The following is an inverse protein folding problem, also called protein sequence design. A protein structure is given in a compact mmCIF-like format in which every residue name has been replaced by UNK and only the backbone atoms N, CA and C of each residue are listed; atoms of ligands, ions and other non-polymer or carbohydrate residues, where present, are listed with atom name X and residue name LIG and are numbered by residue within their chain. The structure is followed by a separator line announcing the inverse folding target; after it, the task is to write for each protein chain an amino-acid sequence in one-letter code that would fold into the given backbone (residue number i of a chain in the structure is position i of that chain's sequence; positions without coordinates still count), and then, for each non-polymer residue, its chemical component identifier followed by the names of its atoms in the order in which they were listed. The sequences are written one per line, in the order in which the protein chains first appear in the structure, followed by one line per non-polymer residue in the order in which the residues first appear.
data_IF_437243764637
#
_entry.id   IF_437243764637
#
_cell.length_a   1.000
_cell.length_b   1.000
_cell.length_c   1.000
_cell.angle_alpha   90.00
_cell.angle_beta   90.00
_cell.angle_gamma   90.00
#
_symmetry.space_group_name_H-M   'P 1'
#
loop_
_entity.id
_entity.type
_entity.pdbx_description
1 polymer ?
#
# COMPACT_ATOMS: atom_id res chain seq x y z
N UNK A 1 -66.06 -3.28 -13.75
CA UNK A 1 -65.14 -3.92 -12.66
C UNK A 1 -64.15 -3.90 -12.92
N UNK A 2 -63.15 -3.07 -12.99
CA UNK A 2 -61.81 -3.09 -13.18
C UNK A 2 -60.92 -3.21 -11.46
N UNK A 3 -60.24 -4.43 -11.27
CA UNK A 3 -59.09 -4.80 -10.77
C UNK A 3 -57.76 -4.65 -11.06
N UNK A 4 -56.86 -3.60 -11.06
CA UNK A 4 -55.48 -3.75 -10.75
C UNK A 4 -54.70 -4.02 -9.53
N UNK A 5 -53.58 -5.07 -9.70
CA UNK A 5 -53.31 -5.04 -8.50
C UNK A 5 -51.85 -4.26 -8.51
N UNK A 6 -51.69 -3.96 -6.75
CA UNK A 6 -50.24 -3.07 -6.59
C UNK A 6 -49.23 -4.10 -6.59
N UNK A 7 -48.16 -4.33 -7.51
CA UNK A 7 -47.42 -5.07 -6.90
C UNK A 7 -46.34 -3.69 -6.22
N UNK A 8 -46.20 -4.58 -5.04
CA UNK A 8 -45.07 -3.83 -4.34
C UNK A 8 -43.56 -4.12 -4.48
N UNK A 9 -42.83 -3.39 -4.88
CA UNK A 9 -41.07 -3.27 -4.93
C UNK A 9 -40.67 -3.43 -3.79
N UNK A 10 -40.60 -3.78 -3.28
CA UNK A 10 -39.16 -4.25 -1.92
C UNK A 10 -38.21 -3.64 -2.68
N UNK A 11 -37.80 -2.12 -2.11
CA UNK A 11 -36.20 -1.68 -2.30
C UNK A 11 -35.04 -2.68 -0.94
N UNK A 12 -34.65 -3.71 -1.94
CA UNK A 12 -33.99 -4.12 -1.01
C UNK A 12 -32.37 -3.38 -0.92
N UNK A 13 -32.48 -2.56 0.50
CA UNK A 13 -31.05 -1.66 0.64
C UNK A 13 -30.26 -2.62 1.01
N UNK A 14 -28.82 -2.66 0.21
CA UNK A 14 -27.82 -3.09 0.12
C UNK A 14 -27.25 -2.38 1.40
N UNK A 15 -27.15 -3.02 2.52
CA UNK A 15 -26.30 -2.61 3.78
C UNK A 15 -24.91 -2.78 3.14
N UNK A 16 -24.07 -1.99 2.86
CA UNK A 16 -22.74 -1.54 3.09
C UNK A 16 -22.56 -1.77 4.44
N UNK A 17 -21.67 -2.83 4.67
CA UNK A 17 -20.96 -3.15 6.39
C UNK A 17 -20.11 -1.80 6.46
N UNK A 18 -20.07 -0.48 7.05
CA UNK A 18 -19.55 0.37 7.31
C UNK A 18 -17.51 -0.02 7.49
N UNK A 19 -16.40 0.13 7.05
CA UNK A 19 -15.35 -0.23 7.53
C UNK A 19 -15.29 0.62 8.43
N UNK A 20 -15.12 -0.44 9.55
CA UNK A 20 -14.52 -0.25 11.13
C UNK A 20 -13.30 1.10 10.66
N UNK A 21 -13.37 2.44 11.06
CA UNK A 21 -12.39 3.55 11.03
C UNK A 21 -11.29 3.25 12.23
N UNK A 22 -9.98 2.74 11.96
CA UNK A 22 -8.86 2.90 12.52
C UNK A 22 -9.02 4.29 13.12
N UNK A 23 -7.77 4.33 14.24
CA UNK A 23 -7.16 6.07 14.37
C UNK A 23 -5.98 5.64 13.78
N UNK A 24 -4.99 6.45 12.91
CA UNK A 24 -3.64 6.57 12.45
C UNK A 24 -2.81 6.95 13.46
N UNK A 25 -1.35 6.62 13.73
CA UNK A 25 -0.57 7.36 14.45
C UNK A 25 -0.54 8.51 14.36
N UNK A 26 -0.44 9.53 15.37
CA UNK A 26 -0.57 10.62 15.39
C UNK A 26 1.06 11.34 15.05
N UNK A 27 0.80 12.27 14.27
CA UNK A 27 1.97 13.12 13.99
C UNK A 27 3.12 12.14 12.58
N UNK A 28 2.53 11.16 13.24
CA UNK A 28 3.28 10.23 11.96
C UNK A 28 2.21 9.61 10.41
N UNK A 29 3.54 9.39 9.43
CA UNK A 29 2.82 8.37 8.49
C UNK A 29 2.62 7.41 8.67
N UNK A 30 1.17 6.43 8.37
CA UNK A 30 0.68 5.09 9.25
C UNK A 30 0.49 4.12 8.00
N UNK A 31 0.59 2.97 8.08
CA UNK A 31 0.25 1.59 7.71
C UNK A 31 -0.57 1.08 8.14
N UNK A 32 -2.22 0.95 7.82
CA UNK A 32 -2.48 0.06 8.32
C UNK A 32 -2.90 -1.39 8.09
N UNK A 33 -2.91 -1.96 8.93
CA UNK A 33 -3.09 -3.70 9.04
C UNK A 33 -4.24 -4.04 9.67
N UNK A 34 -4.82 -4.66 8.21
CA UNK A 34 -6.65 -4.92 8.55
C UNK A 34 -6.42 -6.45 8.53
N UNK A 35 -7.91 -6.63 9.25
CA UNK A 35 -7.73 -8.18 9.36
C UNK A 35 -8.19 -9.20 8.21
N UNK A 36 -6.86 -10.30 8.47
CA UNK A 36 -6.99 -11.45 6.71
C UNK A 36 -8.32 -12.19 7.07
N UNK A 37 -8.93 -12.49 6.12
CA UNK A 37 -9.84 -13.61 6.00
C UNK A 37 -9.13 -14.77 6.00
N UNK A 38 -9.95 -16.12 5.75
CA UNK A 38 -9.51 -17.31 4.92
C UNK A 38 -9.53 -18.20 6.43
N UNK A 39 -9.22 -19.76 6.21
CA UNK A 39 -9.63 -20.69 7.08
C UNK A 39 -8.25 -20.75 8.13
N UNK A 40 -6.79 -20.25 7.51
CA UNK A 40 -6.13 -20.59 8.43
C UNK A 40 -5.64 -19.88 10.24
N UNK A 41 -6.73 -19.02 10.23
CA UNK A 41 -7.06 -18.77 11.64
C UNK A 41 -8.44 -19.28 12.43
N UNK A 42 -8.13 -19.88 13.23
CA UNK A 42 -9.20 -20.73 13.84
C UNK A 42 -10.46 -20.03 14.92
N UNK A 43 -10.18 -18.28 15.78
CA UNK A 43 -10.71 -17.74 16.37
C UNK A 43 -10.34 -16.22 15.78
N UNK A 44 -11.00 -15.77 16.66
CA UNK A 44 -10.76 -14.30 16.69
C UNK A 44 -9.43 -13.86 17.64
N UNK A 45 -9.23 -14.88 18.58
CA UNK A 45 -7.32 -14.44 19.80
C UNK A 45 -6.61 -14.83 18.85
N UNK A 46 -6.82 -15.95 18.01
CA UNK A 46 -5.73 -15.72 16.70
C UNK A 46 -5.46 -14.93 16.21
N UNK A 47 -6.74 -14.12 15.41
CA UNK A 47 -6.49 -12.87 14.19
C UNK A 47 -5.91 -12.22 15.29
N UNK A 48 -6.39 -11.55 16.44
CA UNK A 48 -5.27 -10.36 17.45
C UNK A 48 -4.03 -10.84 17.48
N UNK A 49 -3.74 -12.30 17.92
CA UNK A 49 -2.12 -12.30 18.34
C UNK A 49 -1.32 -12.60 16.74
N UNK A 50 -2.15 -12.81 15.53
CA UNK A 50 -1.66 -12.31 13.97
C UNK A 50 -0.91 -10.78 14.08
N UNK A 51 -2.17 -9.84 14.32
CA UNK A 51 -1.85 -9.04 13.92
C UNK A 51 -0.90 -7.75 15.00
N UNK A 52 -1.21 -8.62 16.09
CA UNK A 52 -0.06 -8.02 16.79
C UNK A 52 1.25 -8.04 16.80
N UNK A 53 1.73 -9.78 16.71
CA UNK A 53 2.96 -10.13 16.32
C UNK A 53 3.55 -9.41 14.82
N UNK A 54 2.89 -9.50 13.65
CA UNK A 54 2.47 -8.74 12.37
C UNK A 54 3.03 -7.07 12.87
N UNK A 55 2.55 -6.01 13.75
CA UNK A 55 2.84 -4.74 13.89
C UNK A 55 4.09 -5.17 14.36
N UNK A 56 4.83 -5.91 15.55
CA UNK A 56 5.47 -5.82 15.84
C UNK A 56 6.66 -6.42 15.21
N UNK A 57 6.60 -7.09 14.47
CA UNK A 57 7.75 -7.27 13.29
C UNK A 57 7.74 -6.43 12.67
N UNK A 58 7.16 -5.80 11.91
CA UNK A 58 7.24 -4.81 11.30
C UNK A 58 7.58 -3.26 11.38
N UNK A 59 7.03 -3.37 12.79
CA UNK A 59 7.97 -2.18 14.17
C UNK A 59 9.45 -2.54 14.29
N UNK A 60 9.56 -3.59 14.35
CA UNK A 60 11.21 -3.87 14.54
C UNK A 60 12.15 -3.77 13.29
N UNK A 61 11.34 -4.37 11.96
CA UNK A 61 12.45 -4.03 10.80
C UNK A 61 12.26 -2.89 10.10
N UNK A 62 11.31 -2.54 10.39
CA UNK A 62 11.22 -0.81 10.58
C UNK A 62 12.67 0.35 11.00
N UNK A 63 13.04 -0.13 12.12
CA UNK A 63 14.06 -0.01 13.46
C UNK A 63 15.40 -0.31 12.55
N UNK A 64 15.31 -1.02 11.76
CA UNK A 64 16.97 -1.90 11.31
C UNK A 64 16.65 -1.08 9.87
N UNK A 65 16.00 -1.45 8.97
CA UNK A 65 16.20 -1.04 7.40
C UNK A 65 15.51 0.25 7.20
N UNK A 66 15.10 1.13 8.08
CA UNK A 66 14.68 2.63 7.91
C UNK A 66 14.89 3.37 8.63
N UNK A 67 15.91 3.25 9.56
CA UNK A 67 16.76 3.94 10.06
C UNK A 67 17.64 4.95 9.54
N UNK A 68 17.27 5.71 8.32
CA UNK A 68 17.53 6.94 7.86
C UNK A 68 17.59 7.92 8.53
N UNK A 69 18.65 8.81 9.53
CA UNK A 69 18.37 9.88 9.96
C UNK A 69 17.61 10.80 8.52
N UNK A 70 16.63 11.02 8.55
CA UNK A 70 16.05 12.18 7.75
C UNK A 70 14.59 11.62 7.12
N UNK A 71 14.75 10.40 7.52
CA UNK A 71 13.62 9.05 7.01
C UNK A 71 12.20 9.73 7.86
N UNK A 72 11.42 10.14 7.39
CA UNK A 72 9.73 10.38 7.52
C UNK A 72 9.23 9.38 8.64
N UNK A 73 9.05 9.51 9.37
CA UNK A 73 8.53 8.44 10.46
C UNK A 73 7.33 7.43 9.95
N UNK A 74 7.21 6.44 9.65
CA UNK A 74 5.91 5.46 9.61
C UNK A 74 5.40 4.83 10.66
N UNK A 75 4.92 4.64 10.59
CA UNK A 75 4.04 3.54 12.28
C UNK A 75 3.19 2.72 11.33
N UNK A 76 3.37 1.31 11.77
CA UNK A 76 2.20 0.36 12.08
C UNK A 76 1.08 0.35 12.38
N UNK A 77 -0.07 -0.22 11.87
CA UNK A 77 -1.21 0.27 13.17
C UNK A 77 -2.06 -0.90 12.62
N UNK A 78 -2.26 -2.33 13.51
CA UNK A 78 -3.45 -3.12 13.60
C UNK A 78 -4.17 -2.68 13.78
N UNK A 79 -5.61 -3.22 12.92
CA UNK A 79 -7.07 -2.44 12.52
C UNK A 79 -8.11 -3.83 12.89
N UNK A 80 -8.03 -4.02 14.40
CA UNK A 80 -8.74 -4.77 14.88
C UNK A 80 -10.48 -4.65 14.24
N UNK A 81 -11.07 -5.72 14.02
CA UNK A 81 -12.58 -5.73 13.41
C UNK A 81 -12.64 -5.02 12.07
N UNK A 82 -11.20 -4.63 11.44
CA UNK A 82 -11.55 -3.70 9.79
C UNK A 82 -10.61 -5.19 9.14
N UNK A 83 -12.10 -5.82 7.85
CA UNK A 83 -11.91 -6.70 7.17
C UNK A 83 -12.43 -6.46 5.42
N UNK A 84 -11.64 -5.57 5.10
CA UNK A 84 -12.33 -4.43 3.92
C UNK A 84 -11.95 -5.94 2.38
N UNK A 85 -13.26 -5.87 1.87
CA UNK A 85 -13.90 -6.78 0.56
C UNK A 85 -12.42 -6.84 -0.26
N UNK A 86 -12.21 -8.08 -1.14
CA UNK A 86 -10.72 -8.42 -1.50
C UNK A 86 -10.52 -7.20 -2.77
N UNK A 87 -11.83 -6.61 -3.44
CA UNK A 87 -11.45 -6.03 -4.69
C UNK A 87 -11.55 -4.04 -3.83
N UNK A 88 -11.82 -3.61 -2.73
CA UNK A 88 -11.63 -3.04 -2.41
C UNK A 88 -13.16 -1.86 -2.57
N UNK A 89 -14.10 -2.58 -3.24
CA UNK A 89 -15.43 -1.82 -3.34
C UNK A 89 -15.49 -0.95 -2.31
N UNK A 90 -15.08 -1.06 -1.08
CA UNK A 90 -15.63 -0.45 0.12
C UNK A 90 -14.72 1.13 0.43
N UNK A 91 -14.05 1.43 -0.34
CA UNK A 91 -12.64 2.43 -0.59
C UNK A 91 -13.83 3.10 -1.20
N UNK A 92 -14.56 3.96 -1.08
CA UNK A 92 -15.33 5.08 -1.58
C UNK A 92 -14.23 6.10 -1.49
N UNK A 93 -14.77 7.59 -2.32
CA UNK A 93 -13.79 8.68 -2.59
C UNK A 93 -13.50 9.19 -1.12
N UNK A 94 -14.85 9.83 -0.67
CA UNK A 94 -14.89 9.91 0.93
C UNK A 94 -13.87 9.09 1.58
N UNK A 95 -13.91 7.88 2.10
CA UNK A 95 -12.75 6.85 2.79
C UNK A 95 -11.87 7.55 2.67
N UNK A 96 -11.36 7.30 1.15
CA UNK A 96 -10.07 7.49 0.62
C UNK A 96 -9.19 8.56 0.71
N UNK A 97 -10.37 10.00 0.64
CA UNK A 97 -9.89 11.19 1.18
C UNK A 97 -9.78 11.44 2.80
N UNK A 98 -10.24 10.86 3.82
CA UNK A 98 -10.11 10.87 4.98
C UNK A 98 -8.85 10.33 5.04
N UNK A 99 -8.35 8.95 4.57
CA UNK A 99 -7.30 8.36 4.99
C UNK A 99 -6.15 8.71 4.59
N UNK A 100 -6.37 9.92 3.38
CA UNK A 100 -5.17 10.82 2.61
C UNK A 100 -4.96 11.50 3.86
N UNK A 101 -6.14 12.43 3.86
CA UNK A 101 -5.33 13.46 5.18
C UNK A 101 -4.81 12.87 6.55
N UNK A 102 -5.72 11.77 7.19
CA UNK A 102 -5.18 11.02 7.87
C UNK A 102 -3.43 10.58 7.83
N UNK A 103 -2.70 11.23 7.16
CA UNK A 103 -1.76 10.33 6.97
C UNK A 103 -1.41 8.82 6.37
N UNK A 104 -2.50 8.53 6.32
CA UNK A 104 -2.15 6.80 5.80
C UNK A 104 -1.44 6.64 5.08
N UNK A 105 -0.84 5.86 4.26
CA UNK A 105 -0.04 5.62 3.14
C UNK A 105 -0.85 4.50 2.16
N UNK A 106 -0.72 3.35 2.95
CA UNK A 106 -1.20 2.29 2.83
C UNK A 106 -2.23 1.69 3.55
N UNK A 107 -3.10 0.57 3.22
CA UNK A 107 -4.01 -0.28 4.10
C UNK A 107 -3.52 -1.52 3.20
N UNK A 108 -3.20 -3.01 4.40
CA UNK A 108 -2.50 -4.19 3.65
C UNK A 108 -4.14 -4.71 4.41
N UNK A 109 -4.62 -5.45 3.72
CA UNK A 109 -5.46 -6.94 3.99
C UNK A 109 -5.20 -8.31 2.82
N UNK A 110 -6.32 -9.00 3.30
CA UNK A 110 -6.15 -9.94 2.62
C UNK A 110 -6.56 -11.91 2.17
N UNK A 111 -6.27 -12.52 2.24
CA UNK A 111 -6.87 -14.04 2.38
C UNK A 111 -5.42 -14.59 2.87
N UNK A 112 -6.05 -15.67 4.18
CA UNK A 112 -4.93 -16.23 4.93
C UNK A 112 -5.16 -17.58 4.68
N UNK A 113 -5.03 -18.52 4.00
CA UNK A 113 -5.98 -19.92 4.18
C UNK A 113 -4.55 -21.65 4.28
N UNK A 114 -4.87 -22.22 4.33
CA UNK A 114 -4.22 -23.56 4.23
C UNK A 114 -4.11 -23.83 3.46
N UNK A 115 -3.15 -24.28 2.64
CA UNK A 115 -3.06 -25.29 1.18
C UNK A 115 -2.52 -26.11 1.36
N UNK A 116 -3.16 -27.83 0.74
CA UNK A 116 -3.14 -28.58 1.00
C UNK A 116 -2.90 -29.36 2.66
N UNK A 117 -1.76 -30.46 2.34
CA UNK A 117 -1.25 -31.11 4.03
C UNK A 117 -0.86 -30.14 4.61
N UNK A 118 -1.04 -29.84 5.71
CA UNK A 118 0.13 -28.72 7.08
C UNK A 118 1.10 -29.39 7.23
N UNK A 119 2.13 -28.84 6.67
CA UNK A 119 1.88 -26.93 7.02
C UNK A 119 1.95 -25.61 6.28
N UNK A 120 1.26 -26.67 5.32
CA UNK A 120 1.56 -25.35 4.20
C UNK A 120 0.71 -23.69 4.15
N UNK A 121 1.15 -22.49 4.46
CA UNK A 121 -0.18 -21.70 4.49
C UNK A 121 0.56 -20.88 2.99
N UNK A 122 -0.66 -20.18 2.48
CA UNK A 122 -0.81 -19.40 1.53
C UNK A 122 -1.65 -18.47 2.10
N UNK A 123 -1.11 -17.07 1.01
CA UNK A 123 -1.96 -15.95 1.05
C UNK A 123 -2.25 -15.15 -0.10
N UNK A 124 -3.34 -14.35 -0.14
CA UNK A 124 -3.48 -13.63 -1.21
C UNK A 124 -3.43 -11.88 -0.62
N UNK A 125 -2.55 -11.32 -0.33
CA UNK A 125 -2.35 -9.91 0.30
C UNK A 125 -2.92 -8.45 -1.03
N UNK A 126 -3.42 -7.77 -0.29
CA UNK A 126 -3.88 -6.56 -1.19
C UNK A 126 -3.37 -5.51 -0.67
N UNK A 127 -2.50 -4.38 -1.20
CA UNK A 127 -2.23 -3.47 -0.76
C UNK A 127 -2.99 -2.34 -1.79
N UNK A 128 -3.83 -1.53 -0.48
CA UNK A 128 -3.86 0.32 -1.21
C UNK A 128 -3.17 0.92 -1.05
N UNK A 129 -2.44 1.31 -2.08
CA UNK A 129 -1.58 2.51 -2.06
C UNK A 129 -2.70 3.75 -1.88
N UNK A 130 -3.29 4.41 -1.00
CA UNK A 130 -3.48 5.69 -0.44
C UNK A 130 -3.86 6.51 -1.42
N UNK A 131 -2.19 7.46 -1.38
CA UNK A 131 -2.12 8.44 -2.33
C UNK A 131 -2.61 8.36 -3.87
N UNK A 132 -2.31 6.67 -4.79
CA UNK A 132 -2.95 7.03 -5.89
C UNK A 132 -3.67 6.33 -6.08
N UNK A 133 -4.99 5.94 -4.91
CA UNK A 133 -6.61 5.81 -5.38
C UNK A 133 -7.02 7.01 -5.00
N UNK A 134 -6.44 8.14 -4.15
CA UNK A 134 -7.00 9.34 -4.16
C UNK A 134 -6.85 10.37 -5.33
N UNK A 135 -5.46 9.87 -5.82
CA UNK A 135 -5.15 10.97 -7.55
C UNK A 135 -6.24 10.33 -8.53
N UNK A 136 -7.02 9.22 -8.80
CA UNK A 136 -7.66 8.54 -9.57
C UNK A 136 -8.96 9.22 -9.44
N UNK A 137 -9.35 8.73 -7.92
CA UNK A 137 -10.78 9.65 -7.80
C UNK A 137 -10.77 11.05 -7.88
N UNK A 138 -9.82 11.80 -7.92
CA UNK A 138 -9.58 13.14 -8.56
C UNK A 138 -9.55 13.69 -10.09
N UNK A 139 -9.28 12.26 -10.82
CA UNK A 139 -9.37 12.17 -12.56
C UNK A 139 -8.37 12.01 -12.61
N UNK A 140 -7.12 11.90 -11.38
CA UNK A 140 -5.68 12.04 -12.33
C UNK A 140 -5.56 10.76 -13.13
N UNK A 141 -4.68 10.66 -14.52
CA UNK A 141 -4.05 9.40 -14.78
C UNK A 141 -3.22 9.08 -13.96
N UNK A 142 -3.32 7.79 -13.22
CA UNK A 142 -2.48 7.06 -12.32
C UNK A 142 -2.62 5.70 -12.34
N UNK A 143 -1.55 4.51 -12.34
CA UNK A 143 -1.56 3.32 -12.12
C UNK A 143 -2.29 3.08 -11.15
N UNK A 144 -3.15 1.76 -11.29
CA UNK A 144 -4.02 1.69 -10.05
C UNK A 144 -3.87 1.28 -8.71
N UNK A 145 -3.92 2.33 -8.13
CA UNK A 145 -3.57 2.14 -6.35
C UNK A 145 -4.08 1.29 -5.50
N UNK A 146 -4.67 -0.24 -5.83
CA UNK A 146 -4.81 -1.06 -5.24
C UNK A 146 -3.80 -2.35 -6.44
N UNK A 147 -2.77 -3.18 -5.59
CA UNK A 147 -1.81 -3.89 -6.44
C UNK A 147 -2.40 -5.37 -5.36
N UNK A 148 -2.30 -6.59 -5.83
CA UNK A 148 -2.56 -7.83 -5.27
C UNK A 148 -1.33 -8.77 -5.19
N UNK A 149 -0.84 -9.03 -4.41
CA UNK A 149 0.13 -10.25 -4.19
C UNK A 149 -0.11 -11.55 -3.97
N UNK A 150 0.71 -12.79 -4.28
CA UNK A 150 0.22 -14.06 -3.54
C UNK A 150 1.57 -14.77 -3.31
N UNK A 151 1.39 -15.33 -2.18
CA UNK A 151 2.38 -15.88 -1.42
C UNK A 151 2.05 -17.41 -0.57
N UNK A 152 3.15 -17.97 -0.71
CA UNK A 152 4.66 -18.15 -0.90
C UNK A 152 4.68 -17.86 -2.34
N UNK A 153 5.83 -17.24 -3.30
CA UNK A 153 5.93 -16.89 -4.30
C UNK A 153 6.85 -18.67 -4.80
N UNK A 154 6.57 -18.77 -6.50
CA UNK A 154 6.68 -20.34 -6.78
C UNK A 154 8.06 -20.32 -6.38
N UNK A 155 8.73 -21.48 -5.64
CA UNK A 155 10.23 -22.17 -5.62
C UNK A 155 10.26 -21.45 -4.04
N UNK A 156 9.15 -20.64 -3.49
CA UNK A 156 9.82 -20.24 -1.90
C UNK A 156 9.34 -21.58 -0.81
N UNK A 157 10.18 -21.63 0.22
CA UNK A 157 10.18 -22.79 1.15
C UNK A 157 8.81 -21.99 1.59
N UNK A 158 8.11 -23.56 2.15
CA UNK A 158 7.11 -23.28 2.87
C UNK A 158 7.31 -22.74 4.43
N UNK A 159 5.77 -22.31 4.95
CA UNK A 159 5.84 -21.46 6.05
C UNK A 159 4.66 -21.96 6.44
N UNK A 160 4.76 -22.50 8.01
CA UNK A 160 3.72 -22.31 8.96
C UNK A 160 3.29 -21.06 9.92
N UNK A 161 4.25 -20.22 9.39
CA UNK A 161 3.79 -18.64 10.35
C UNK A 161 3.20 -17.82 9.02
N UNK A 162 1.96 -17.78 9.43
CA UNK A 162 1.22 -16.24 8.45
C UNK A 162 2.13 -14.97 8.73
N UNK A 163 2.73 -14.44 9.28
CA UNK A 163 2.92 -13.49 10.10
C UNK A 163 4.54 -13.23 8.93
N UNK A 164 5.35 -14.28 8.31
CA UNK A 164 6.26 -14.32 7.46
C UNK A 164 5.98 -14.43 6.18
N UNK A 165 4.82 -14.29 5.52
CA UNK A 165 4.18 -14.49 4.38
C UNK A 165 4.00 -13.12 4.26
N UNK A 166 3.78 -12.21 4.69
CA UNK A 166 3.78 -10.00 4.88
C UNK A 166 4.60 -9.55 5.66
N UNK A 167 5.74 -10.15 6.36
CA UNK A 167 6.42 -9.43 7.29
C UNK A 167 7.97 -9.67 6.63
N UNK A 168 7.90 -10.44 5.57
CA UNK A 168 9.26 -10.55 4.76
C UNK A 168 9.38 -10.35 3.28
N UNK A 169 8.71 -9.32 3.03
CA UNK A 169 8.84 -9.19 1.73
C UNK A 169 9.43 -7.18 1.25
N UNK A 170 10.18 -6.81 0.65
CA UNK A 170 10.63 -6.00 -0.06
C UNK A 170 9.60 -5.53 -0.59
N UNK A 171 8.07 -5.70 -0.81
CA UNK A 171 7.22 -5.35 -1.40
C UNK A 171 6.12 -4.30 -0.66
N UNK A 172 6.52 -4.57 0.95
CA UNK A 172 6.01 -3.66 1.86
C UNK A 172 6.73 -2.31 1.47
N UNK A 173 8.39 -2.31 1.40
CA UNK A 173 9.22 -1.32 1.38
C UNK A 173 8.33 -0.56 0.02
N UNK A 174 8.85 -0.95 -0.43
CA UNK A 174 8.43 -0.63 -2.51
C UNK A 174 7.24 0.37 -2.51
N UNK A 175 6.19 -0.28 -1.59
CA UNK A 175 4.61 0.26 -1.99
C UNK A 175 4.88 1.71 -0.83
N UNK A 176 5.30 1.30 0.55
CA UNK A 176 5.91 2.34 1.16
C UNK A 176 6.38 3.58 1.08
N UNK A 177 7.65 3.46 0.06
CA UNK A 177 8.62 4.42 -0.13
C UNK A 177 7.78 5.04 -1.53
N UNK A 178 7.05 4.54 -2.47
CA UNK A 178 6.10 4.88 -3.34
C UNK A 178 4.56 5.81 -2.71
N UNK A 179 3.97 5.27 -1.82
CA UNK A 179 3.15 6.07 -1.11
C UNK A 179 3.46 7.06 -1.11
N UNK A 180 5.01 7.60 -0.23
CA UNK A 180 5.26 8.31 0.68
C UNK A 180 6.13 9.41 -0.06
N UNK A 181 7.13 8.78 -1.20
CA UNK A 181 7.33 9.54 -2.39
C UNK A 181 6.20 10.51 -2.71
N UNK A 182 5.15 10.24 -2.94
CA UNK A 182 3.97 10.86 -3.54
C UNK A 182 3.41 11.61 -2.87
N UNK A 183 2.94 10.94 -1.35
CA UNK A 183 2.73 12.40 -0.71
C UNK A 183 3.85 13.45 -0.41
N UNK A 184 5.31 13.05 -0.20
CA UNK A 184 5.59 14.05 -0.21
C UNK A 184 5.83 15.37 -1.16
N UNK A 185 5.86 14.77 -2.50
CA UNK A 185 5.82 15.46 -4.10
C UNK A 185 5.18 16.50 -4.24
N UNK A 186 3.44 16.02 -3.31
CA UNK A 186 2.53 16.69 -3.18
C UNK A 186 2.41 18.13 -1.69
N UNK A 187 3.28 18.09 -1.05
CA UNK A 187 3.88 18.54 0.42
C UNK A 187 5.17 19.25 -0.60
N UNK A 188 5.37 19.44 -1.38
CA UNK A 188 6.77 20.06 -2.18
C UNK A 188 8.26 19.89 -1.28
N UNK A 189 7.90 18.69 -0.57
CA UNK A 189 9.07 18.07 0.05
C UNK A 189 10.02 17.50 -1.09
N UNK A 190 10.57 18.44 -1.95
CA UNK A 190 11.47 17.74 -3.18
C UNK A 190 12.60 16.64 -2.70
N UNK A 191 13.29 17.11 -1.85
CA UNK A 191 14.34 15.91 -1.84
C UNK A 191 14.07 14.70 -1.43
N UNK A 192 13.31 14.57 0.21
CA UNK A 192 12.49 13.56 0.62
C UNK A 192 11.81 12.65 -0.01
N UNK A 193 10.81 12.94 -1.23
CA UNK A 193 10.13 13.11 -2.61
C UNK A 193 10.86 12.14 -3.16
N UNK A 194 11.85 12.60 -3.73
CA UNK A 194 12.42 12.16 -4.93
C UNK A 194 13.68 11.07 -4.54
N UNK A 195 14.21 10.89 -3.25
CA UNK A 195 14.83 9.58 -2.19
C UNK A 195 13.55 8.83 -2.21
N UNK A 196 12.42 8.79 -1.81
CA UNK A 196 11.22 7.95 -1.07
C UNK A 196 11.24 7.17 -3.18
N UNK A 197 11.10 8.00 -4.13
CA UNK A 197 10.36 7.64 -5.47
C UNK A 197 11.49 6.66 -5.82
N UNK A 198 12.94 7.33 -5.81
CA UNK A 198 14.52 6.22 -6.35
C UNK A 198 14.26 5.15 -5.53
N UNK A 199 14.32 4.94 -4.26
CA UNK A 199 14.30 3.89 -3.67
C UNK A 199 13.02 2.91 -4.21
N UNK A 200 11.62 3.59 -4.09
CA UNK A 200 10.68 2.95 -4.89
C UNK A 200 10.78 2.27 -5.87
N UNK A 201 11.21 2.95 -7.11
CA UNK A 201 11.99 2.37 -8.47
C UNK A 201 12.66 1.37 -8.19
N UNK A 202 13.57 1.45 -7.53
CA UNK A 202 15.10 0.06 -6.92
C UNK A 202 13.96 -1.33 -6.63
N UNK A 203 13.46 -0.91 -5.62
CA UNK A 203 12.60 -2.03 -4.74
C UNK A 203 11.56 -2.61 -5.94
N UNK A 204 10.91 -1.89 -6.56
CA UNK A 204 9.67 -2.27 -7.11
C UNK A 204 10.36 -2.99 -9.26
N UNK A 205 11.55 -2.90 -9.18
CA UNK A 205 12.55 -2.95 -10.30
C UNK A 205 12.86 -4.55 -9.73
N UNK A 206 13.53 -4.74 -8.62
CA UNK A 206 13.94 -5.78 -7.73
C UNK A 206 12.50 -6.90 -7.64
N UNK A 207 11.04 -6.03 -7.44
CA UNK A 207 9.91 -7.35 -7.37
C UNK A 207 9.77 -7.29 -9.05
N UNK A 208 9.92 -6.46 -10.12
CA UNK A 208 9.27 -7.19 -11.49
C UNK A 208 10.78 -8.54 -12.36
N UNK A 209 11.80 -8.94 -11.35
CA UNK A 209 12.35 -10.03 -11.27
C UNK A 209 11.98 -10.78 -11.32
N UNK A 210 10.56 -10.63 -10.00
CA UNK A 210 10.95 -12.40 -9.38
C UNK A 210 9.29 -13.01 -10.05
N UNK A 211 9.32 -14.18 -10.06
CA UNK A 211 8.38 -15.24 -10.92
C UNK A 211 6.80 -14.72 -10.77
N UNK A 212 6.05 -13.14 -10.86
CA UNK A 212 5.15 -12.51 -10.85
C UNK A 212 4.73 -12.44 -12.22
N UNK A 213 3.10 -13.06 -12.31
CA UNK A 213 2.73 -13.38 -13.61
C UNK A 213 1.26 -12.47 -13.92
N UNK A 214 0.39 -12.76 -14.79
CA UNK A 214 -0.82 -11.93 -15.37
C UNK A 214 -0.70 -10.69 -14.94
N UNK A 215 -2.35 -10.32 -14.26
CA UNK A 215 -2.57 -8.83 -13.73
C UNK A 215 -1.56 -8.04 -13.26
N UNK A 216 -1.43 -9.00 -11.86
CA UNK A 216 -0.16 -8.06 -10.74
C UNK A 216 1.42 -7.76 -11.61
N UNK A 217 1.86 -8.81 -12.33
CA UNK A 217 2.64 -7.97 -13.46
C UNK A 217 2.57 -6.69 -13.83
N UNK A 218 1.48 -6.82 -14.52
CA UNK A 218 1.15 -5.57 -15.53
C UNK A 218 0.83 -4.18 -14.87
N UNK A 219 0.29 -4.42 -13.22
CA UNK A 219 -0.17 -3.78 -12.65
C UNK A 219 1.05 -3.02 -12.07
N UNK A 220 1.89 -3.94 -11.20
CA UNK A 220 3.72 -3.35 -10.63
C UNK A 220 4.48 -2.78 -11.93
N UNK A 221 4.24 -3.61 -13.20
CA UNK A 221 5.44 -2.09 -14.16
C UNK A 221 4.59 -1.15 -14.60
N UNK A 222 3.24 -0.88 -14.87
CA UNK A 222 2.80 0.41 -14.68
C UNK A 222 2.98 1.25 -13.05
N UNK A 223 3.21 0.90 -12.44
CA UNK A 223 3.29 1.42 -10.64
C UNK A 223 5.01 1.55 -11.29
N UNK A 224 6.05 0.97 -11.38
CA UNK A 224 7.42 1.20 -11.75
C UNK A 224 7.58 2.14 -12.59
N UNK A 225 7.17 2.25 -13.52
CA UNK A 225 6.94 3.34 -14.87
C UNK A 225 6.48 5.08 -14.57
N UNK A 226 5.61 4.51 -13.53
CA UNK A 226 5.04 5.79 -13.27
C UNK A 226 5.73 6.55 -12.17
N UNK A 227 6.25 6.00 -10.83
CA UNK A 227 7.15 5.90 -9.88
C UNK A 227 8.30 6.80 -10.74
N UNK A 228 9.32 6.00 -12.03
CA UNK A 228 10.02 6.44 -12.47
C UNK A 228 9.93 7.95 -12.89
N UNK A 229 8.55 8.15 -14.03
CA UNK A 229 7.79 9.87 -14.19
C UNK A 229 8.02 10.43 -13.11
N UNK A 230 7.25 9.89 -11.83
CA UNK A 230 7.04 11.16 -10.51
C UNK A 230 8.53 11.08 -10.24
N UNK A 231 9.67 10.83 -10.21
CA UNK A 231 10.98 11.09 -10.05
C UNK A 231 11.31 12.05 -10.71
N UNK A 232 11.32 12.22 -12.13
CA UNK A 232 12.28 12.99 -12.79
C UNK A 232 10.76 14.27 -12.72
N UNK A 233 9.55 14.40 -12.96
CA UNK A 233 8.64 14.93 -12.78
C UNK A 233 9.03 15.79 -10.88
N UNK A 234 9.52 15.27 -9.94
CA UNK A 234 10.06 15.80 -8.94
C UNK A 234 11.23 16.52 -8.85
N UNK A 235 12.20 16.39 -9.71
CA UNK A 235 13.01 17.10 -10.24
C UNK A 235 12.85 18.45 -10.97
N UNK A 236 11.83 18.13 -11.57
CA UNK A 236 11.54 19.27 -12.51
C UNK A 236 10.86 20.30 -11.94
N UNK A 237 9.65 20.08 -10.93
CA UNK A 237 9.01 20.83 -9.98
C UNK A 237 10.06 21.61 -9.22
N UNK A 238 10.96 20.83 -8.30
CA UNK A 238 12.21 21.42 -7.72
C UNK A 238 12.58 22.59 -8.30
N UNK A 239 13.27 22.66 -9.70
CA UNK A 239 13.99 23.23 -10.42
C UNK A 239 13.56 24.25 -10.70
N UNK A 240 12.23 24.53 -11.27
CA UNK A 240 11.43 25.51 -11.25
C UNK A 240 10.67 26.22 -9.93
N UNK A 241 10.61 25.42 -8.78
CA UNK A 241 10.23 26.53 -7.50
C UNK A 241 11.22 27.45 -7.06
N UNK A 242 10.45 28.81 -6.98
CA UNK A 242 11.59 29.29 -6.97
C UNK A 242 11.56 29.83 -5.07
N UNK A 243 11.05 29.10 -4.67
CA UNK A 243 11.37 28.88 -2.92
C UNK A 243 12.76 27.91 -2.54
N UNK A 244 12.90 26.72 -3.55
CA UNK A 244 13.69 25.57 -3.74
C UNK A 244 15.08 26.09 -3.69
N UNK A 245 15.82 25.42 -2.90
CA UNK A 245 17.01 26.41 -2.30
C UNK A 245 18.22 26.00 -3.75
N UNK A 246 18.89 27.20 -3.55
CA UNK A 246 19.73 27.58 -4.91
C UNK A 246 20.79 26.24 -4.29
N UNK A 247 21.26 25.88 -3.29
CA UNK A 247 22.31 24.95 -2.77
C UNK A 247 21.43 23.66 -2.61
N UNK A 248 20.03 23.42 -2.90
CA UNK A 248 19.15 22.00 -2.77
C UNK A 248 20.33 21.17 -3.68
N UNK A 249 20.03 19.70 -3.76
CA UNK A 249 21.07 18.60 -3.82
C UNK A 249 20.05 18.17 -5.14
N UNK A 250 19.23 18.54 -5.43
CA UNK A 250 18.59 18.07 -6.98
C UNK A 250 19.17 18.83 -7.30
N UNK A 251 19.44 20.14 -7.76
CA UNK A 251 20.43 20.57 -9.27
C UNK A 251 21.69 20.12 -9.59
N UNK A 252 22.10 18.87 -9.02
CA UNK A 252 22.66 18.31 -9.09
C UNK A 252 22.67 17.06 -9.65
N UNK A 253 21.21 16.27 -9.95
CA UNK A 253 20.58 16.05 -10.65
C UNK A 253 20.61 16.01 -12.47
N UNK A 254 20.35 14.62 -13.15
CA UNK A 254 19.75 14.69 -14.37
C UNK A 254 18.19 14.32 -13.94
N UNK A 255 17.48 14.92 -14.50
CA UNK A 255 16.09 14.57 -15.20
C UNK A 255 15.76 13.30 -16.00
N UNK A 256 16.74 12.84 -17.22
CA UNK A 256 16.64 12.03 -18.14
C UNK A 256 17.48 11.10 -17.25
N UNK A 257 17.82 10.23 -15.84
CA UNK A 257 18.32 9.28 -15.38
C UNK A 257 18.16 10.08 -13.83
N UNK A 258 16.28 9.85 -13.37
CA UNK A 258 15.81 10.82 -12.06
C UNK A 258 16.79 10.19 -11.16
N UNK A 259 17.09 8.61 -11.11
CA UNK A 259 17.27 7.72 -10.08
C UNK A 259 19.04 7.22 -10.10
N UNK A 260 19.60 7.87 -10.92
CA UNK A 260 20.89 7.20 -10.97
C UNK A 260 22.03 7.74 -10.38
N UNK A 261 22.66 7.06 -9.47
CA UNK A 261 23.31 7.55 -8.28
C UNK A 261 23.15 7.29 -6.63
N UNK A 262 22.03 6.24 -6.66
CA UNK A 262 21.69 5.93 -5.11
C UNK A 262 21.50 4.50 -5.36
N UNK A 263 22.90 4.17 -5.87
CA UNK A 263 23.15 2.41 -5.44
C UNK A 263 24.37 2.20 -4.17
#
# INVERSE_FOLDING_TARGET
MWRTPLLALLLGGSAQAAVVTCAPAPGRFTVLLSEPSGGAMADRAAIDRFLNKLQFELDQERDEHWINPGATPVAFRACPKRAPALDGSEFSAELVEQLNDQRVLLEVWGVVDRDGAPPVLSAQINYLLVPLRFAADQRETVPSGLQRLRYPEAGAVPTTDAVQLISKPLDLDAFIATALGLKLLRERAYEPAHANLCRAASLLGAMLKRPITGRSKADLTALHGFVQDSAARTLREALADVAYPKTGLLRLQSPVRPCAGEE
#
